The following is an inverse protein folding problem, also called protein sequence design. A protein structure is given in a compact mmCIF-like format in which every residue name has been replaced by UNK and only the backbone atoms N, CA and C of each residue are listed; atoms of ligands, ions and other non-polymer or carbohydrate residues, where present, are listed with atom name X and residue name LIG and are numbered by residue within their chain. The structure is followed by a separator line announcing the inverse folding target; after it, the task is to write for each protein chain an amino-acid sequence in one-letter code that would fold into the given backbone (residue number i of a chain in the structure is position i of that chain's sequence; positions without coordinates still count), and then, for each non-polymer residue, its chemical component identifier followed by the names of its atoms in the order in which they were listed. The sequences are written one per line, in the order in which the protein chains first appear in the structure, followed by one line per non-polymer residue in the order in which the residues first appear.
data_IF_549672287421
#
_entry.id   IF_549672287421
#
_cell.length_a   1.000
_cell.length_b   1.000
_cell.length_c   1.000
_cell.angle_alpha   90.00
_cell.angle_beta   90.00
_cell.angle_gamma   90.00
#
_symmetry.space_group_name_H-M   'P 1'
#
loop_
_entity.id
_entity.type
_entity.pdbx_description
1 polymer ?
#
# COMPACT_ATOMS: atom_id res chain seq x y z
N UNK A 1 -1.31 2.92 11.68
CA UNK A 1 -1.05 3.81 11.50
C UNK A 1 -0.37 5.20 11.83
N UNK A 2 -0.08 5.31 13.32
CA UNK A 2 0.51 6.76 14.42
C UNK A 2 2.02 5.96 14.15
N UNK A 3 2.53 4.72 14.69
CA UNK A 3 3.34 3.80 14.82
C UNK A 3 4.51 4.06 13.96
N UNK A 4 3.64 3.70 12.96
CA UNK A 4 4.55 3.49 11.66
C UNK A 4 4.96 4.70 11.05
N UNK A 5 4.19 5.69 11.50
CA UNK A 5 4.48 7.39 10.89
C UNK A 5 5.88 7.61 11.50
N UNK A 6 5.52 6.93 13.09
CA UNK A 6 6.76 7.87 14.19
C UNK A 6 7.98 6.61 12.93
N UNK A 7 7.87 5.26 13.56
CA UNK A 7 9.04 4.90 12.88
C UNK A 7 9.49 4.86 11.65
N UNK A 8 9.21 5.80 10.51
CA UNK A 8 9.44 6.26 9.53
C UNK A 8 10.49 7.12 9.54
N UNK A 9 9.64 8.10 10.55
CA UNK A 9 10.54 9.45 10.50
C UNK A 9 12.08 9.49 11.08
N UNK A 10 12.25 8.37 12.26
CA UNK A 10 12.85 8.00 12.90
C UNK A 10 14.17 7.39 11.98
N UNK A 11 13.57 6.94 10.78
CA UNK A 11 14.16 5.99 10.23
C UNK A 11 15.46 6.58 9.35
N UNK A 12 14.71 8.02 8.88
CA UNK A 12 15.66 8.69 8.20
C UNK A 12 15.19 8.31 6.38
N UNK A 13 14.70 7.38 6.01
CA UNK A 13 14.58 6.71 4.61
C UNK A 13 13.62 7.87 3.72
N UNK A 14 13.46 7.90 2.98
CA UNK A 14 13.38 8.68 1.94
C UNK A 14 11.27 8.39 1.20
N UNK A 15 11.14 7.52 1.58
CA UNK A 15 9.85 7.46 1.30
C UNK A 15 8.93 6.82 2.48
N UNK A 16 8.27 6.67 2.90
CA UNK A 16 6.36 6.13 3.52
C UNK A 16 6.01 5.68 2.46
N UNK A 17 5.86 4.23 2.60
CA UNK A 17 4.57 3.48 1.75
C UNK A 17 3.70 2.45 2.70
N UNK A 18 2.60 3.04 2.73
CA UNK A 18 1.52 1.76 3.35
C UNK A 18 0.95 1.01 2.82
N UNK A 19 1.01 -0.47 3.21
CA UNK A 19 0.13 -0.77 2.78
C UNK A 19 -0.27 -2.18 3.71
N UNK A 20 -1.82 -3.05 3.71
CA UNK A 20 -2.23 -3.81 4.57
C UNK A 20 -1.59 -5.17 4.39
N UNK A 21 -1.79 -5.53 5.41
CA UNK A 21 -1.17 -7.42 5.23
C UNK A 21 -2.01 -8.21 4.33
N UNK A 22 -3.00 -7.68 3.47
CA UNK A 22 -3.69 -8.39 2.55
C UNK A 22 -3.51 -7.99 1.15
N UNK A 23 -2.15 -6.81 1.02
CA UNK A 23 -1.42 -6.72 -0.34
C UNK A 23 -0.25 -7.12 -0.48
N UNK A 24 -0.18 -6.88 -1.94
CA UNK A 24 1.14 -7.69 -3.00
C UNK A 24 1.88 -6.26 -2.99
N UNK A 25 2.89 -6.01 -2.89
CA UNK A 25 3.73 -5.08 -3.76
C UNK A 25 4.71 -5.84 -4.32
N UNK A 26 4.83 -4.98 -5.27
CA UNK A 26 5.08 -4.84 -6.19
C UNK A 26 6.53 -3.63 -6.54
N UNK A 27 7.94 -4.12 -5.79
CA UNK A 27 8.57 -3.44 -5.64
C UNK A 27 9.22 -2.98 -6.62
N UNK A 28 9.36 -3.42 -7.50
CA UNK A 28 10.06 -2.84 -8.82
C UNK A 28 9.41 -1.49 -9.67
N UNK A 29 7.71 -2.13 -9.58
CA UNK A 29 7.31 -1.00 -9.66
C UNK A 29 6.90 0.21 -9.13
N UNK A 30 7.16 -0.06 -7.61
CA UNK A 30 7.16 0.54 -7.05
C UNK A 30 8.17 2.04 -6.86
N UNK A 31 9.20 1.45 -7.17
CA UNK A 31 10.57 2.34 -7.14
C UNK A 31 10.78 2.47 -9.04
N UNK A 32 9.73 2.05 -10.25
CA UNK A 32 9.97 3.16 -11.13
C UNK A 32 9.18 3.99 -10.94
N UNK A 33 7.85 4.03 -10.20
CA UNK A 33 6.99 5.09 -10.31
C UNK A 33 7.33 6.57 -9.25
N UNK A 34 8.02 5.77 -8.05
CA UNK A 34 8.59 6.88 -6.91
C UNK A 34 10.00 7.22 -7.52
N UNK A 35 10.94 7.03 -8.11
CA UNK A 35 11.81 7.72 -9.09
C UNK A 35 11.39 8.94 -9.67
N UNK A 36 10.19 8.91 -10.31
CA UNK A 36 9.67 10.22 -10.95
C UNK A 36 9.57 11.38 -10.14
N UNK A 37 9.90 11.24 -8.68
CA UNK A 37 9.48 12.51 -7.92
C UNK A 37 10.80 12.46 -7.12
N UNK A 38 10.99 13.71 -6.41
CA UNK A 38 12.05 14.25 -5.52
C UNK A 38 11.14 13.93 -4.05
N UNK A 39 11.94 13.15 -3.45
CA UNK A 39 11.17 12.98 -2.10
C UNK A 39 11.83 14.11 -0.88
N UNK A 40 12.56 15.09 -1.76
CA UNK A 40 12.33 16.64 -0.97
C UNK A 40 10.87 17.81 -0.81
N UNK A 41 10.63 16.78 -2.27
CA UNK A 41 9.37 17.83 -2.59
C UNK A 41 8.24 17.69 -1.48
N UNK A 42 6.65 17.54 -2.41
CA UNK A 42 5.71 17.60 -1.28
C UNK A 42 5.13 16.33 -2.16
N UNK A 43 5.06 14.92 -1.80
CA UNK A 43 4.20 13.96 -2.59
C UNK A 43 3.60 13.72 -1.52
N UNK A 44 1.88 13.47 -2.44
CA UNK A 44 1.41 12.21 -1.84
C UNK A 44 0.81 11.42 -3.16
N UNK A 45 0.85 10.29 -3.37
CA UNK A 45 0.60 9.59 -4.21
C UNK A 45 -0.25 8.27 -3.88
N UNK A 46 -1.25 8.11 -4.61
CA UNK A 46 -2.09 6.29 -4.29
C UNK A 46 -3.56 6.38 -4.82
N UNK A 47 -4.08 5.53 -4.62
CA UNK A 47 -5.40 5.89 -5.50
C UNK A 47 -6.69 6.64 -4.40
N UNK A 48 -7.33 7.20 -5.36
CA UNK A 48 -8.91 8.42 -4.15
C UNK A 48 -9.30 6.80 -4.34
N UNK A 49 -10.01 6.84 -2.76
CA UNK A 49 -11.25 6.18 -2.69
C UNK A 49 -12.98 6.09 -2.81
N UNK A 50 -12.88 7.28 -3.56
CA UNK A 50 -14.35 8.18 -3.47
C UNK A 50 -14.14 8.93 -5.22
N UNK A 51 -15.25 8.59 -5.63
CA UNK A 51 -15.37 9.72 -7.25
C UNK A 51 -15.42 11.17 -7.01
N UNK A 52 -15.55 11.23 -5.35
CA UNK A 52 -15.63 12.81 -5.18
C UNK A 52 -14.76 12.95 -4.08
N UNK A 53 -14.47 14.09 -3.87
CA UNK A 53 -13.62 14.42 -2.39
C UNK A 53 -14.64 14.05 -1.31
N UNK A 54 -14.13 13.28 0.15
CA UNK A 54 -15.19 12.79 1.21
C UNK A 54 -15.25 14.34 1.90
N UNK A 55 -16.34 14.45 2.55
CA UNK A 55 -16.87 15.84 3.56
C UNK A 55 -16.72 15.08 4.98
N UNK A 56 -16.33 16.36 5.54
CA UNK A 56 -16.00 15.98 7.17
C UNK A 56 -16.31 17.32 8.08
N UNK A 57 -16.71 16.96 8.94
CA UNK A 57 -17.38 18.01 9.80
C UNK A 57 -15.91 18.07 11.22
N UNK A 58 -15.54 19.25 11.24
CA UNK A 58 -14.11 19.63 11.91
C UNK A 58 -14.91 19.80 13.29
N UNK A 59 -15.16 19.88 14.70
CA UNK A 59 -15.30 20.51 16.14
C UNK A 59 -16.79 20.27 16.13
N UNK A 60 -17.31 19.21 15.85
CA UNK A 60 -18.60 18.63 16.16
C UNK A 60 -19.27 19.01 17.21
N UNK A 61 -20.75 19.94 17.29
CA UNK A 61 -21.29 20.92 18.55
C UNK A 61 -21.35 21.74 18.10
N UNK A 62 -20.04 23.16 18.29
CA UNK A 62 -19.87 24.18 18.49
C UNK A 62 -19.29 25.25 17.94
N UNK A 63 -18.95 24.92 16.57
CA UNK A 63 -18.91 25.52 15.36
C UNK A 63 -18.84 24.89 14.43
N UNK A 64 -19.76 24.15 13.65
CA UNK A 64 -19.39 23.30 12.69
C UNK A 64 -18.88 24.30 10.65
N UNK A 65 -17.58 23.29 11.80
CA UNK A 65 -16.84 23.63 9.60
C UNK A 65 -16.78 22.54 8.97
N UNK A 66 -17.30 22.59 7.61
CA UNK A 66 -16.92 21.54 6.78
C UNK A 66 -15.71 21.80 5.95
N UNK A 67 -15.63 20.41 5.70
CA UNK A 67 -13.85 20.45 5.00
C UNK A 67 -14.17 19.72 4.38
N UNK A 68 -13.90 19.54 2.61
CA UNK A 68 -13.72 18.63 1.69
C UNK A 68 -12.15 18.00 1.84
N UNK A 69 -12.05 16.96 1.34
CA UNK A 69 -10.90 16.56 0.36
C UNK A 69 -10.74 15.22 0.03
N UNK A 70 -9.58 14.80 -0.53
CA UNK A 70 -9.05 13.48 -1.08
C UNK A 70 -8.36 13.12 -0.21
N UNK A 71 -8.27 11.44 0.04
CA UNK A 71 -7.71 10.55 0.19
C UNK A 71 -7.06 9.91 -0.63
N UNK A 72 -5.98 8.77 -0.35
CA UNK A 72 -5.98 7.31 -0.83
C UNK A 72 -6.39 6.53 -0.03
N UNK A 73 -7.16 5.53 -0.65
CA UNK A 73 -7.39 3.94 0.08
C UNK A 73 -6.25 3.51 0.70
N UNK A 74 -6.88 3.33 2.15
CA UNK A 74 -5.31 2.46 3.18
C UNK A 74 -5.33 1.49 2.41
N UNK A 75 -6.32 0.43 1.92
CA UNK A 75 -6.55 -0.76 1.51
C UNK A 75 -5.73 -1.01 0.02
N UNK A 76 -5.77 -0.13 -0.54
CA UNK A 76 -4.91 -0.06 -1.81
C UNK A 76 -3.46 0.31 -1.62
N UNK A 77 -2.78 0.59 -0.66
CA UNK A 77 -1.68 1.09 -0.53
C UNK A 77 -1.35 3.07 -1.15
N UNK A 78 -0.60 3.64 -0.36
CA UNK A 78 -0.61 4.85 -0.76
C UNK A 78 1.11 5.13 -0.38
N UNK A 79 1.59 6.38 -0.96
CA UNK A 79 3.00 6.56 -0.22
C UNK A 79 3.08 8.41 -0.02
N UNK A 80 4.15 8.60 0.82
CA UNK A 80 4.07 10.15 1.08
C UNK A 80 5.76 10.25 0.85
N UNK A 81 6.47 11.13 0.30
CA UNK A 81 7.55 12.02 0.87
C UNK A 81 7.88 12.21 1.85
N UNK A 82 9.32 12.16 1.78
CA UNK A 82 9.92 12.19 3.47
C UNK A 82 9.51 13.85 3.48
N UNK A 83 10.19 14.85 2.51
CA UNK A 83 9.57 15.89 2.91
C UNK A 83 8.56 16.73 3.28
N UNK A 84 7.40 15.99 2.62
CA UNK A 84 5.62 15.99 3.14
C UNK A 84 5.76 15.54 4.69
N UNK A 85 6.03 14.56 4.27
CA UNK A 85 6.02 13.45 6.03
C UNK A 85 6.34 14.41 7.10
N UNK A 86 7.96 15.61 6.66
CA UNK A 86 8.14 16.23 7.85
C UNK A 86 7.27 17.53 8.31
N UNK A 87 6.05 17.35 7.33
CA UNK A 87 5.45 18.82 7.78
C UNK A 87 4.06 18.41 8.36
N UNK A 88 3.97 16.84 8.05
CA UNK A 88 2.48 16.52 8.76
C UNK A 88 2.91 16.35 10.39
N UNK A 89 4.25 16.15 10.79
CA UNK A 89 4.66 16.15 12.07
C UNK A 89 3.97 16.31 13.16
N UNK A 90 3.39 18.11 13.27
CA UNK A 90 2.53 18.26 13.87
C UNK A 90 1.23 17.66 14.51
N UNK A 91 0.34 16.83 13.41
CA UNK A 91 -1.03 15.95 13.64
C UNK A 91 -0.83 14.57 13.60
N UNK A 92 0.58 14.10 13.31
CA UNK A 92 1.18 12.63 12.93
C UNK A 92 1.76 12.28 13.97
N UNK A 93 2.60 13.05 14.27
CA UNK A 93 3.70 12.53 15.68
C UNK A 93 3.46 12.13 16.40
N UNK A 94 4.22 11.91 17.62
CA UNK A 94 4.23 11.44 19.24
C UNK A 94 3.20 11.23 19.38
N UNK A 95 2.32 10.38 19.17
CA UNK A 95 0.57 10.15 19.52
C UNK A 95 -0.45 10.88 19.20
N UNK A 96 -0.24 12.40 18.43
CA UNK A 96 -1.02 13.50 17.51
C UNK A 96 -1.90 12.75 17.23
N UNK A 97 -1.65 11.57 15.80
CA UNK A 97 -2.48 10.88 15.02
C UNK A 97 -3.59 10.44 15.26
N UNK A 98 -3.57 10.15 16.27
CA UNK A 98 -4.72 9.55 17.32
C UNK A 98 -5.98 10.97 17.44
N UNK A 99 -5.80 12.16 18.02
CA UNK A 99 -6.13 13.12 18.21
C UNK A 99 -6.53 13.54 17.30
N UNK A 100 -5.89 13.66 16.23
CA UNK A 100 -6.14 14.04 14.67
C UNK A 100 -7.38 13.52 14.38
N UNK A 101 -7.35 11.98 13.98
CA UNK A 101 -8.68 11.07 13.66
C UNK A 101 -9.73 11.26 14.79
N UNK A 102 -9.71 11.71 15.90
CA UNK A 102 -10.86 11.35 16.68
C UNK A 102 -11.25 12.73 16.70
N UNK A 103 -10.56 13.61 15.98
CA UNK A 103 -11.13 15.41 15.59
C UNK A 103 -12.08 15.05 14.91
N UNK A 104 -12.04 15.08 13.59
CA UNK A 104 -12.59 14.49 12.51
C UNK A 104 -13.61 13.42 12.37
N UNK A 105 -13.32 12.31 13.14
CA UNK A 105 -14.13 11.05 13.37
C UNK A 105 -14.03 10.17 11.92
N UNK A 106 -12.85 10.22 11.12
CA UNK A 106 -12.71 9.29 10.20
C UNK A 106 -11.50 8.30 10.58
N UNK A 107 -11.25 7.68 9.58
CA UNK A 107 -10.44 6.26 9.75
C UNK A 107 -9.08 6.53 9.34
N UNK A 108 -7.90 5.70 9.67
CA UNK A 108 -6.57 6.46 9.42
C UNK A 108 -6.36 6.62 8.28
N UNK A 109 -6.77 6.54 7.18
CA UNK A 109 -6.36 6.75 5.34
C UNK A 109 -7.21 8.23 5.49
N UNK A 110 -8.43 8.40 5.72
CA UNK A 110 -8.92 9.40 5.80
C UNK A 110 -8.46 10.53 6.62
N UNK A 111 -7.57 10.43 7.98
CA UNK A 111 -6.83 11.27 8.68
C UNK A 111 -5.52 11.68 7.59
N UNK A 112 -5.24 10.70 7.33
CA UNK A 112 -3.69 10.93 6.24
C UNK A 112 -3.76 11.78 5.34
N UNK A 113 -5.55 12.07 4.19
CA UNK A 113 -5.58 12.89 3.51
C UNK A 113 -6.06 14.17 4.00
N UNK A 114 -6.68 14.08 5.14
CA UNK A 114 -7.25 15.51 5.89
C UNK A 114 -5.96 16.34 6.11
N UNK A 115 -4.80 15.50 6.75
CA UNK A 115 -3.51 16.26 6.97
C UNK A 115 -2.60 16.79 5.94
N UNK A 116 -3.00 15.93 4.89
CA UNK A 116 -2.41 16.77 3.78
C UNK A 116 -3.04 17.28 2.20
N UNK A 117 -4.00 17.19 2.79
CA UNK A 117 -5.08 18.45 1.50
C UNK A 117 -5.50 19.44 2.41
N UNK A 118 -6.10 18.89 3.50
CA UNK A 118 -7.21 19.91 4.11
C UNK A 118 -6.31 21.05 4.79
N UNK A 119 -5.19 20.63 5.58
CA UNK A 119 -4.50 20.97 6.79
C UNK A 119 -3.15 21.60 5.80
N UNK A 120 -2.13 20.90 5.09
CA UNK A 120 -1.04 21.35 4.08
C UNK A 120 -1.50 21.67 2.80
N UNK A 121 -2.14 21.30 2.16
CA UNK A 121 -3.07 22.12 0.90
C UNK A 121 -2.00 21.43 -0.25
N UNK A 122 -1.98 20.11 0.01
CA UNK A 122 -1.02 19.57 -1.31
C UNK A 122 -2.05 18.29 -1.55
N UNK A 123 -2.07 18.23 -2.95
CA UNK A 123 -2.83 17.45 -3.59
C UNK A 123 -2.82 15.90 -3.96
N UNK A 124 -3.32 15.47 -3.24
CA UNK A 124 -2.92 13.76 -3.94
C UNK A 124 -3.24 13.60 -5.36
N UNK A 125 -1.89 12.95 -5.56
CA UNK A 125 -1.21 12.26 -7.30
C UNK A 125 -2.14 10.94 -7.46
N UNK A 126 -3.07 11.33 -8.18
CA UNK A 126 -3.63 10.19 -8.41
C UNK A 126 -3.31 9.15 -8.89
N UNK A 127 -2.97 7.70 -8.95
CA UNK A 127 -1.94 6.70 -9.75
C UNK A 127 -3.12 5.82 -9.35
N UNK A 128 -3.73 4.93 -10.57
CA UNK A 128 -4.32 3.95 -11.39
C UNK A 128 -3.58 2.83 -10.94
N UNK A 129 -1.98 2.68 -10.50
CA UNK A 129 -1.48 1.68 -10.29
C UNK A 129 -1.48 1.04 -8.63
N UNK A 130 -2.09 1.54 -8.00
CA UNK A 130 -2.44 1.06 -6.70
C UNK A 130 -4.03 0.03 -6.68
N UNK A 131 -4.06 -0.49 -5.97
CA UNK A 131 -5.50 -1.35 -6.06
C UNK A 131 -5.92 -2.24 -5.10
N UNK A 132 -7.03 -1.53 -4.35
CA UNK A 132 -7.66 -2.41 -3.48
C UNK A 132 -8.82 -3.13 -3.39
N UNK A 133 -9.13 -4.41 -2.89
CA UNK A 133 -10.53 -5.12 -3.13
C UNK A 133 -11.51 -4.61 -2.33
N UNK A 134 -11.79 -3.64 -2.67
CA UNK A 134 -13.04 -2.75 -3.23
C UNK A 134 -13.28 -2.24 -4.22
N UNK A 135 -12.46 -2.91 -5.24
CA UNK A 135 -12.59 -2.85 -6.73
C UNK A 135 -13.23 -4.11 -7.45
N UNK A 136 -13.41 -4.18 -8.49
CA UNK A 136 -13.11 -5.39 -9.34
C UNK A 136 -12.31 -5.41 -10.02
N UNK A 137 -11.44 -6.35 -8.79
CA UNK A 137 -9.75 -7.29 -9.27
C UNK A 137 -9.86 -7.82 -10.66
N UNK A 138 -10.88 -8.37 -10.62
CA UNK A 138 -10.91 -8.69 -12.18
C UNK A 138 -10.84 -8.63 -13.28
N UNK A 139 -10.63 -7.32 -13.49
CA UNK A 139 -10.49 -6.28 -14.49
C UNK A 139 -8.76 -5.64 -14.47
N UNK A 140 -8.48 -5.57 -13.31
CA UNK A 140 -6.98 -5.26 -13.36
C UNK A 140 -6.21 -6.01 -14.30
N UNK A 141 -5.69 -5.45 -15.11
CA UNK A 141 -4.08 -6.00 -16.04
C UNK A 141 -2.94 -5.25 -16.09
N UNK A 142 -2.28 -6.09 -16.63
CA UNK A 142 -0.66 -5.69 -16.84
C UNK A 142 -0.26 -5.68 -15.69
N UNK A 143 0.19 -6.99 -14.83
CA UNK A 143 0.50 -7.21 -14.04
C UNK A 143 1.46 -6.74 -13.18
N UNK A 144 2.54 -6.74 -14.50
CA UNK A 144 3.62 -6.50 -14.41
C UNK A 144 4.07 -4.91 -13.82
N UNK A 145 2.96 -4.15 -14.39
CA UNK A 145 3.08 -2.64 -14.06
C UNK A 145 2.31 -1.91 -12.70
N UNK A 146 1.47 -3.15 -11.97
CA UNK A 146 0.95 -2.89 -11.00
C UNK A 146 2.31 -2.60 -10.08
N UNK A 147 1.47 -1.56 -8.86
CA UNK A 147 2.56 -1.17 -7.32
C UNK A 147 1.83 -2.18 -6.82
N UNK A 148 0.71 -2.01 -6.25
CA UNK A 148 0.16 -2.83 -5.04
C UNK A 148 -1.12 -3.52 -5.70
N UNK A 149 -1.67 -4.90 -5.24
CA UNK A 149 -2.36 -5.77 -5.49
C UNK A 149 -3.06 -6.26 -4.49
N UNK A 150 -4.46 -6.45 -4.57
CA UNK A 150 -5.36 -7.18 -3.17
C UNK A 150 -5.92 -8.02 -2.83
N UNK A 151 -6.58 -8.59 -2.47
CA UNK A 151 -7.30 -9.94 -2.11
C UNK A 151 -8.67 -9.54 -1.01
N UNK A 152 -9.54 -10.22 -1.55
CA UNK A 152 -10.86 -10.15 -0.70
C UNK A 152 -12.43 -11.21 -1.27
N UNK A 153 -13.14 -11.04 -0.56
CA UNK A 153 -14.39 -11.68 -0.32
C UNK A 153 -15.37 -10.81 -0.44
N UNK A 154 -16.64 -10.79 -1.91
CA UNK A 154 -17.80 -9.63 -2.12
C UNK A 154 -18.79 -10.67 -2.39
N UNK A 155 -20.16 -10.49 -1.15
CA UNK A 155 -21.09 -11.64 -1.55
C UNK A 155 -20.56 -13.35 -2.06
N UNK A 156 -19.69 -13.64 -0.81
CA UNK A 156 -19.24 -15.18 -1.15
C UNK A 156 -18.25 -15.34 -2.07
N UNK A 157 -18.13 -13.95 -2.86
CA UNK A 157 -17.63 -14.60 -4.53
C UNK A 157 -15.66 -13.55 -4.21
N UNK A 158 -15.05 -14.49 -4.32
CA UNK A 158 -13.20 -14.04 -3.88
C UNK A 158 -13.55 -12.78 -5.17
N UNK A 159 -12.74 -12.20 -4.68
CA UNK A 159 -12.52 -10.71 -5.12
C UNK A 159 -10.77 -10.85 -5.51
N UNK A 160 -10.40 -11.07 -6.78
CA UNK A 160 -8.97 -11.54 -6.77
C UNK A 160 -8.75 -11.03 -8.14
N UNK A 161 -7.15 -10.66 -8.57
CA UNK A 161 -6.88 -10.37 -9.54
C UNK A 161 -6.91 -11.72 -11.37
N UNK A 162 -6.63 -11.75 -12.11
CA UNK A 162 -7.30 -13.05 -13.22
C UNK A 162 -6.08 -13.07 -13.59
N UNK A 163 -5.59 -14.04 -12.87
CA UNK A 163 -3.74 -14.52 -13.07
C UNK A 163 -3.48 -16.26 -13.72
N UNK A 164 -3.30 -16.62 -14.60
CA UNK A 164 -2.56 -17.59 -15.38
C UNK A 164 -1.59 -18.14 -14.32
N UNK A 165 -1.90 -18.84 -13.33
CA UNK A 165 -0.52 -19.17 -12.58
C UNK A 165 -0.52 -21.10 -12.71
N UNK A 166 0.20 -21.27 -12.01
CA UNK A 166 1.08 -22.98 -11.91
C UNK A 166 -0.22 -23.55 -10.84
N UNK A 167 -0.37 -22.50 -9.81
CA UNK A 167 -1.41 -23.15 -8.64
C UNK A 167 -2.93 -23.22 -9.27
N UNK A 168 -3.70 -24.15 -8.64
CA UNK A 168 -5.31 -23.84 -8.62
C UNK A 168 -5.71 -22.93 -7.72
N UNK A 169 -6.64 -22.59 -7.55
CA UNK A 169 -8.01 -21.60 -6.50
C UNK A 169 -7.28 -22.21 -5.39
N UNK A 170 -7.64 -23.83 -5.01
CA UNK A 170 -7.43 -24.25 -3.66
C UNK A 170 -6.10 -24.19 -3.15
N UNK A 171 -5.11 -24.06 -4.25
CA UNK A 171 -3.33 -23.84 -4.09
C UNK A 171 -3.04 -22.49 -3.43
N UNK A 172 -4.05 -21.34 -4.26
CA UNK A 172 -3.61 -20.28 -4.17
C UNK A 172 -4.46 -19.41 -4.17
N UNK A 173 -5.92 -19.24 -3.15
CA UNK A 173 -6.91 -18.38 -3.33
C UNK A 173 -6.67 -16.90 -3.39
N UNK A 174 -5.45 -16.42 -2.75
CA UNK A 174 -5.41 -15.66 -3.18
C UNK A 174 -4.90 -14.38 -4.32
N UNK A 175 -4.26 -15.70 -5.42
CA UNK A 175 -3.59 -15.30 -6.68
C UNK A 175 -2.29 -14.88 -6.39
N UNK A 176 -1.87 -14.58 -5.02
CA UNK A 176 -0.03 -13.78 -4.81
C UNK A 176 0.66 -14.72 -5.18
N UNK A 177 0.58 -16.46 -4.58
CA UNK A 177 1.79 -16.87 -5.25
C UNK A 177 1.89 -17.18 -7.04
N UNK A 178 1.25 -17.08 -7.30
CA UNK A 178 0.71 -17.16 -9.15
C UNK A 178 1.15 -15.29 -9.65
N UNK A 179 0.91 -14.68 -8.85
CA UNK A 179 1.66 -12.91 -9.08
C UNK A 179 3.10 -13.01 -8.98
N UNK A 180 3.30 -13.57 -7.79
CA UNK A 180 4.64 -13.54 -7.44
C UNK A 180 5.61 -14.35 -8.39
N UNK A 181 5.15 -15.56 -8.70
CA UNK A 181 5.62 -16.75 -9.99
C UNK A 181 5.60 -15.51 -11.43
N UNK A 182 4.99 -14.55 -12.08
CA UNK A 182 4.75 -14.11 -13.19
C UNK A 182 5.73 -13.16 -12.64
N UNK A 183 5.90 -12.19 -11.68
CA UNK A 183 6.48 -11.16 -11.18
C UNK A 183 8.60 -11.19 -11.46
N UNK A 184 8.56 -12.71 -10.80
CA UNK A 184 9.98 -13.09 -10.47
C UNK A 184 11.12 -14.10 -11.95
N UNK A 185 11.38 -13.18 -12.36
CA UNK A 185 12.35 -13.99 -13.35
C UNK A 185 13.07 -14.72 -12.84
N UNK A 186 13.87 -14.72 -11.73
CA UNK A 186 14.85 -15.84 -11.01
C UNK A 186 14.59 -17.05 -10.87
N UNK A 187 13.28 -17.67 -11.22
CA UNK A 187 12.59 -19.07 -11.19
C UNK A 187 13.16 -19.71 -13.19
N UNK A 188 13.96 -18.49 -13.53
CA UNK A 188 14.09 -18.57 -15.11
C UNK A 188 15.22 -20.05 -15.29
N UNK A 189 15.96 -20.14 -14.74
CA UNK A 189 16.98 -21.15 -14.52
C UNK A 189 16.82 -22.42 -14.25
N UNK A 190 15.81 -23.41 -15.46
CA UNK A 190 15.94 -24.58 -15.41
C UNK A 190 16.93 -25.52 -14.61
N UNK A 191 16.84 -26.43 -13.69
CA UNK A 191 17.48 -27.45 -13.94
C UNK A 191 16.94 -29.13 -14.65
N UNK A 192 17.24 -29.20 -15.67
CA UNK A 192 16.90 -30.72 -16.03
C UNK A 192 17.06 -31.77 -15.66
N UNK A 193 16.91 -32.94 -14.72
CA UNK A 193 17.15 -33.91 -14.75
C UNK A 193 15.67 -34.44 -15.07
N UNK A 194 16.27 -35.56 -16.30
CA UNK A 194 14.82 -36.22 -16.44
C UNK A 194 13.58 -35.80 -16.48
N UNK A 195 14.03 -34.96 -18.00
CA UNK A 195 12.50 -35.50 -18.90
C UNK A 195 10.88 -35.08 -18.19
N UNK A 196 10.87 -33.84 -17.77
CA UNK A 196 9.69 -32.55 -17.85
C UNK A 196 10.14 -31.44 -17.39
N UNK A 197 10.11 -30.27 -17.89
CA UNK A 197 10.20 -29.05 -17.68
C UNK A 197 9.10 -28.30 -16.86
N UNK A 198 9.47 -28.82 -15.18
CA UNK A 198 8.52 -28.51 -14.34
C UNK A 198 9.22 -27.06 -14.02
N UNK A 199 8.31 -25.64 -14.49
CA UNK A 199 9.47 -24.19 -13.67
C UNK A 199 8.44 -24.37 -12.07
N UNK A 200 9.13 -24.80 -11.42
CA UNK A 200 9.96 -24.70 -10.10
C UNK A 200 9.82 -22.97 -9.65
N UNK A 201 8.49 -21.98 -10.08
CA UNK A 201 8.79 -21.00 -9.25
C UNK A 201 8.47 -21.30 -7.56
N UNK A 202 9.38 -21.25 -6.84
CA UNK A 202 9.97 -21.58 -5.46
C UNK A 202 9.02 -20.16 -5.05
N UNK A 203 7.92 -19.72 -4.60
CA UNK A 203 7.58 -19.00 -3.88
C UNK A 203 8.68 -19.02 -2.20
N UNK A 204 8.95 -17.92 -2.02
CA UNK A 204 9.84 -17.86 -1.10
C UNK A 204 9.27 -18.21 0.36
N UNK A 205 9.52 -18.29 1.45
CA UNK A 205 8.57 -18.12 2.95
C UNK A 205 8.45 -16.76 2.85
N UNK A 206 7.13 -16.36 3.33
CA UNK A 206 6.81 -14.91 3.94
C UNK A 206 8.28 -14.10 3.86
N UNK A 207 7.94 -13.56 3.58
CA UNK A 207 9.19 -11.93 3.32
C UNK A 207 9.73 -11.72 4.85
N UNK A 208 10.75 -11.69 5.23
CA UNK A 208 10.98 -11.49 6.95
C UNK A 208 11.54 -10.13 6.53
N UNK A 209 11.69 -9.51 7.49
CA UNK A 209 11.82 -8.27 7.82
C UNK A 209 13.24 -7.22 7.10
N UNK A 210 14.62 -8.15 6.91
CA UNK A 210 15.74 -8.68 6.16
C UNK A 210 15.60 -8.52 4.74
N UNK A 211 14.42 -9.67 4.39
CA UNK A 211 14.30 -10.24 2.66
C UNK A 211 13.90 -8.39 2.12
N UNK A 212 12.83 -7.89 2.94
CA UNK A 212 12.09 -6.67 2.21
C UNK A 212 12.85 -5.40 2.38
N UNK A 213 13.80 -5.25 3.04
CA UNK A 213 14.82 -4.35 3.75
C UNK A 213 16.01 -4.27 2.34
N UNK A 214 16.21 -5.46 2.06
CA UNK A 214 17.63 -5.90 0.88
C UNK A 214 16.68 -5.59 -0.48
N UNK A 215 15.42 -5.45 -0.98
CA UNK A 215 14.76 -5.17 -2.08
C UNK A 215 14.56 -3.48 -2.45
N UNK A 216 14.50 -2.97 -1.20
CA UNK A 216 13.98 -1.72 -0.84
C UNK A 216 15.21 -0.97 -0.85
N UNK A 217 16.07 -1.22 -0.18
CA UNK A 217 17.40 -0.39 0.16
C UNK A 217 17.21 0.54 1.05
N UNK A 218 17.66 1.82 0.78
CA UNK A 218 17.95 3.42 1.80
C UNK A 218 16.45 4.31 1.09
N UNK A 219 15.21 3.49 -0.20
CA UNK A 219 14.31 4.39 -0.26
C UNK A 219 13.46 4.21 0.56
N UNK A 220 12.89 2.92 1.24
CA UNK A 220 11.60 2.80 2.01
C UNK A 220 12.08 1.99 3.77
N UNK A 221 11.18 2.24 4.60
CA UNK A 221 11.35 1.33 5.71
C UNK A 221 10.69 0.13 4.95
N UNK A 222 11.12 -1.32 5.42
CA UNK A 222 10.91 -2.52 5.32
C UNK A 222 9.13 -2.16 6.20
N UNK A 223 7.86 -2.67 5.03
CA UNK A 223 6.82 -2.48 5.73
C UNK A 223 6.59 -2.66 7.15
N UNK A 224 6.46 -2.49 8.11
CA UNK A 224 6.30 -3.14 9.39
C UNK A 224 4.76 -3.73 9.70
N UNK A 225 5.01 -4.89 10.00
CA UNK A 225 3.71 -5.32 10.07
C UNK A 225 2.34 -4.85 11.30
N UNK A 226 1.62 -3.89 11.12
CA UNK A 226 0.54 -3.65 12.11
C UNK A 226 -0.52 -5.11 12.51
N UNK A 227 0.27 -6.17 13.24
CA UNK A 227 -0.93 -6.54 14.04
C UNK A 227 0.15 -8.00 14.73
N UNK A 228 0.29 -8.62 15.83
CA UNK A 228 0.56 -9.87 16.11
C UNK A 228 -0.37 -10.74 15.83
N UNK A 229 -0.10 -12.05 15.45
CA UNK A 229 -0.88 -13.02 15.77
C UNK A 229 -2.02 -13.45 14.74
N UNK A 230 -1.22 -14.75 13.61
CA UNK A 230 -2.19 -15.93 13.17
C UNK A 230 -0.99 -16.96 13.73
N UNK A 231 -1.37 -17.53 14.29
CA UNK A 231 -0.78 -18.92 15.18
C UNK A 231 -2.24 -19.67 14.83
N UNK A 232 -1.83 -20.34 13.56
CA UNK A 232 -3.04 -21.71 13.26
C UNK A 232 -4.28 -21.31 13.02
#
# INVERSE_FOLDING_TARGET
MSLEYDAFISSGKKWFCHVDDDNYLNTGSLLKLLSQYSHTQDVYIGRPSLERPIEATERPGTDEMQVRFWFATGGAGFCLSRGLSLKMKPWASDGTFMTTAEHIRLPDDCTVGYIVEALLGVSLIRSGLFHSHLENLGLVSDIHNQVTLSYGTVDNSRNTVNVKGLFTIEEDPTRFRSVHCLLDKRGRKGWTDGGENVNICRVPPLPTPENVSRQLGDLCLPLYNSTRRQAF
#
